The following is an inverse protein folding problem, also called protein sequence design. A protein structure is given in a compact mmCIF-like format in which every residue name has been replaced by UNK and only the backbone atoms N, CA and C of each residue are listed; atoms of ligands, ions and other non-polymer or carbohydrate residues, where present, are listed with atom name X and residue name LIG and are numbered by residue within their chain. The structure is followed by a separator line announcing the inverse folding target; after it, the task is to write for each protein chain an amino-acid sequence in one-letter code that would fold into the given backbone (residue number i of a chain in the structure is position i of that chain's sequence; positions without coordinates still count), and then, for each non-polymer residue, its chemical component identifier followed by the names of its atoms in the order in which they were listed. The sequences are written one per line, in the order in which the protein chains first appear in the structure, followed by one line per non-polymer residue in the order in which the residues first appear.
data_IF_309930006709
#
_entry.id   IF_309930006709
#
_cell.length_a   1.000
_cell.length_b   1.000
_cell.length_c   1.000
_cell.angle_alpha   90.00
_cell.angle_beta   90.00
_cell.angle_gamma   90.00
#
_symmetry.space_group_name_H-M   'P 1'
#
loop_
_entity.id
_entity.type
_entity.pdbx_description
1 polymer ?
#
# COMPACT_ATOMS: atom_id res chain seq x y z
N UNK A 1 -19.67 -29.28 8.72
CA UNK A 1 -19.91 -28.24 8.20
C UNK A 1 -18.79 -27.22 8.03
N UNK A 2 -18.41 -26.83 7.08
CA UNK A 2 -17.44 -25.70 7.23
C UNK A 2 -17.88 -24.57 6.30
N UNK A 3 -17.44 -23.75 7.38
CA UNK A 3 -18.15 -22.23 7.28
C UNK A 3 -18.26 -21.62 5.69
N UNK A 4 -19.04 -20.65 5.55
CA UNK A 4 -18.82 -20.31 3.76
C UNK A 4 -17.32 -19.68 3.73
N UNK A 5 -17.17 -18.85 4.41
CA UNK A 5 -15.97 -18.03 4.57
C UNK A 5 -14.48 -19.08 3.89
N UNK A 6 -14.44 -20.61 4.65
CA UNK A 6 -13.51 -20.95 4.33
C UNK A 6 -13.55 -21.40 3.03
N UNK A 7 -14.55 -21.91 2.62
CA UNK A 7 -14.84 -22.51 0.81
C UNK A 7 -14.08 -20.89 -0.39
N UNK A 8 -14.43 -20.07 0.61
CA UNK A 8 -14.41 -18.76 -0.59
C UNK A 8 -12.60 -18.25 -0.32
N UNK A 9 -11.75 -18.90 0.40
CA UNK A 9 -10.36 -18.89 0.97
C UNK A 9 -9.83 -19.33 0.08
N UNK A 10 -10.31 -20.76 0.30
CA UNK A 10 -9.49 -22.27 -0.53
C UNK A 10 -9.94 -22.38 -2.47
N UNK A 11 -10.48 -21.81 -2.52
CA UNK A 11 -11.03 -21.43 -4.25
C UNK A 11 -10.42 -20.08 -4.37
N UNK A 12 -9.87 -19.06 -3.97
CA UNK A 12 -9.28 -18.08 -3.98
C UNK A 12 -7.55 -18.74 -4.13
N UNK A 13 -7.25 -19.10 -3.47
CA UNK A 13 -6.02 -19.83 -3.15
C UNK A 13 -5.53 -20.85 -4.49
N UNK A 14 -6.53 -21.55 -5.09
CA UNK A 14 -6.74 -22.42 -6.14
C UNK A 14 -6.72 -21.61 -7.38
N UNK A 15 -7.65 -20.79 -7.32
CA UNK A 15 -7.30 -20.14 -8.62
C UNK A 15 -6.06 -19.10 -8.77
N UNK A 16 -5.55 -18.74 -7.67
CA UNK A 16 -4.17 -18.21 -7.61
C UNK A 16 -3.10 -19.04 -7.91
N UNK A 17 -3.16 -20.04 -7.95
CA UNK A 17 -2.07 -21.54 -8.15
C UNK A 17 -1.85 -21.55 -9.58
N UNK A 18 -2.97 -22.09 -10.08
CA UNK A 18 -3.20 -21.83 -11.91
C UNK A 18 -2.93 -20.79 -12.51
N UNK A 19 -2.61 -19.67 -11.66
CA UNK A 19 -2.14 -18.52 -12.65
C UNK A 19 -0.69 -18.52 -12.76
N UNK A 20 -0.17 -19.00 -12.19
CA UNK A 20 1.25 -19.64 -12.77
C UNK A 20 2.22 -20.54 -12.17
N UNK A 21 1.93 -21.43 -13.55
CA UNK A 21 2.56 -22.82 -13.35
C UNK A 21 4.03 -22.34 -13.83
N UNK A 22 5.26 -22.66 -12.89
CA UNK A 22 6.59 -22.67 -13.28
C UNK A 22 7.26 -22.77 -14.40
N UNK A 23 6.56 -23.63 -14.85
CA UNK A 23 6.99 -24.63 -16.13
C UNK A 23 6.57 -24.16 -17.76
N UNK A 24 5.71 -23.26 -17.42
CA UNK A 24 4.96 -22.72 -18.83
C UNK A 24 5.53 -21.45 -19.57
N UNK A 25 6.46 -20.48 -18.80
CA UNK A 25 7.15 -19.45 -19.00
C UNK A 25 8.16 -19.94 -18.60
N UNK A 26 9.32 -19.97 -19.62
CA UNK A 26 10.50 -20.17 -19.74
C UNK A 26 11.11 -18.57 -19.99
N UNK A 27 11.74 -17.70 -19.36
CA UNK A 27 11.87 -16.55 -18.84
C UNK A 27 12.82 -15.79 -19.89
N UNK A 28 13.87 -16.44 -20.12
CA UNK A 28 14.76 -16.71 -21.40
C UNK A 28 13.85 -16.76 -22.66
N UNK A 29 12.83 -17.27 -23.18
CA UNK A 29 11.71 -17.11 -24.22
C UNK A 29 10.80 -15.45 -24.30
N UNK A 30 11.11 -15.14 -23.69
CA UNK A 30 10.09 -13.57 -23.53
C UNK A 30 10.53 -12.57 -24.02
N UNK A 31 10.40 -12.16 -25.12
CA UNK A 31 10.87 -11.00 -25.85
C UNK A 31 10.61 -9.40 -24.87
N UNK A 32 11.51 -8.24 -24.65
CA UNK A 32 10.71 -7.24 -23.95
C UNK A 32 9.60 -6.83 -23.84
N UNK A 33 9.28 -6.98 -24.92
CA UNK A 33 7.52 -6.47 -25.79
C UNK A 33 6.79 -7.33 -25.14
N UNK A 34 6.64 -8.92 -25.12
CA UNK A 34 5.85 -9.40 -24.84
C UNK A 34 5.48 -9.49 -22.99
N UNK A 35 6.62 -9.58 -22.31
CA UNK A 35 6.90 -8.99 -21.07
C UNK A 35 5.84 -8.36 -20.39
N UNK A 36 5.82 -6.71 -21.45
CA UNK A 36 4.93 -5.82 -20.97
C UNK A 36 3.51 -5.97 -21.41
N UNK A 37 3.60 -6.74 -22.60
CA UNK A 37 2.10 -7.70 -22.99
C UNK A 37 1.09 -8.20 -22.33
N UNK A 38 1.88 -9.12 -20.99
CA UNK A 38 1.73 -9.85 -20.02
C UNK A 38 0.84 -9.19 -18.95
N UNK A 39 1.39 -7.66 -18.68
CA UNK A 39 0.79 -7.17 -18.00
C UNK A 39 -0.55 -6.11 -18.77
N UNK A 40 -0.46 -6.49 -19.60
CA UNK A 40 -1.73 -5.43 -20.69
C UNK A 40 -2.90 -6.35 -21.15
N UNK A 41 -2.77 -7.80 -21.20
CA UNK A 41 -3.61 -8.98 -21.10
C UNK A 41 -4.23 -8.54 -20.04
N UNK A 42 -3.90 -8.91 -19.26
CA UNK A 42 -4.37 -9.06 -17.51
C UNK A 42 -4.60 -7.15 -17.25
N UNK A 43 -5.68 -7.43 -17.31
CA UNK A 43 -6.53 -5.75 -16.12
C UNK A 43 -5.56 -5.70 -14.90
N UNK A 44 -4.52 -5.19 -14.92
CA UNK A 44 -3.58 -4.55 -13.96
C UNK A 44 -4.19 -4.61 -12.39
N UNK A 45 -5.77 -3.39 -12.65
CA UNK A 45 -6.18 -4.17 -11.22
C UNK A 45 -7.15 -4.36 -11.12
N UNK A 46 -7.63 -5.59 -11.75
CA UNK A 46 -7.95 -7.16 -11.38
C UNK A 46 -7.16 -7.93 -10.86
N UNK A 47 -6.10 -8.03 -11.24
CA UNK A 47 -4.69 -8.77 -10.46
C UNK A 47 -4.74 -8.11 -9.17
N UNK A 48 -4.67 -7.06 -9.17
CA UNK A 48 -4.50 -5.73 -7.91
C UNK A 48 -5.58 -6.33 -6.90
N UNK A 49 -7.04 -6.26 -7.45
CA UNK A 49 -8.25 -6.40 -6.65
C UNK A 49 -7.87 -8.37 -6.37
N UNK A 50 -7.79 -9.30 -6.91
CA UNK A 50 -7.80 -10.47 -6.42
C UNK A 50 -6.92 -10.41 -5.32
N UNK A 51 -5.57 -9.94 -5.22
CA UNK A 51 -4.60 -9.65 -4.11
C UNK A 51 -4.74 -8.84 -2.87
N UNK A 52 -5.86 -8.20 -3.09
CA UNK A 52 -6.53 -7.09 -2.40
C UNK A 52 -8.22 -7.18 -2.31
N UNK A 53 -9.20 -7.58 -2.28
CA UNK A 53 -10.82 -8.21 -2.51
C UNK A 53 -11.02 -6.91 -1.66
N UNK A 54 -10.70 -6.53 -1.03
CA UNK A 54 -11.42 -5.32 -0.02
C UNK A 54 -11.10 -3.67 -0.88
N UNK A 55 -10.66 -3.64 -1.96
CA UNK A 55 -10.28 -2.46 -2.62
C UNK A 55 -11.40 -2.64 -3.96
N UNK A 56 -12.20 -2.51 -4.43
CA UNK A 56 -12.90 -2.25 -5.51
C UNK A 56 -11.86 -2.02 -6.58
N UNK A 57 -12.25 -2.31 -8.22
CA UNK A 57 -11.59 -2.19 -9.25
C UNK A 57 -11.71 -0.59 -9.51
N UNK A 58 -12.82 -0.01 -9.41
CA UNK A 58 -12.44 1.71 -9.78
C UNK A 58 -11.46 2.18 -8.74
N UNK A 59 -11.37 1.72 -7.22
CA UNK A 59 -10.67 2.33 -6.78
C UNK A 59 -8.94 2.59 -7.12
N UNK A 60 -8.65 1.24 -7.42
CA UNK A 60 -7.72 0.57 -7.92
C UNK A 60 -6.82 1.08 -9.15
N UNK A 61 -8.12 1.26 -10.43
CA UNK A 61 -7.86 1.99 -11.57
C UNK A 61 -7.72 3.29 -11.76
N UNK A 62 -8.31 4.00 -10.51
CA UNK A 62 -8.14 5.44 -10.14
C UNK A 62 -6.26 5.55 -9.83
N UNK A 63 -5.95 4.80 -8.54
CA UNK A 63 -4.73 4.97 -7.99
C UNK A 63 -3.45 4.19 -9.63
N UNK A 64 -4.05 3.45 -9.84
CA UNK A 64 -2.97 3.44 -10.92
C UNK A 64 -2.59 4.26 -12.48
N UNK A 65 -3.78 4.69 -12.65
CA UNK A 65 -4.18 5.75 -13.55
C UNK A 65 -3.46 7.65 -12.84
N UNK A 66 -3.25 7.64 -11.47
CA UNK A 66 -2.88 8.94 -10.88
C UNK A 66 -1.64 9.01 -11.86
N UNK A 67 -1.06 10.27 -11.83
CA UNK A 67 0.25 10.18 -12.17
C UNK A 67 1.16 10.50 -10.97
N UNK A 68 1.78 9.95 -10.60
CA UNK A 68 2.57 9.61 -9.04
C UNK A 68 4.64 9.42 -9.70
N UNK A 69 5.24 9.98 -9.27
CA UNK A 69 6.83 9.64 -8.68
C UNK A 69 6.70 7.88 -8.81
N UNK A 70 7.75 7.15 -8.98
CA UNK A 70 7.50 5.78 -9.22
C UNK A 70 8.10 5.65 -7.56
N UNK A 71 9.05 5.76 -6.82
CA UNK A 71 9.47 5.57 -5.69
C UNK A 71 8.07 6.26 -4.38
N UNK A 72 7.09 7.06 -4.49
CA UNK A 72 6.00 7.42 -3.76
C UNK A 72 5.13 6.23 -4.16
N UNK A 73 4.52 6.12 -5.34
CA UNK A 73 3.62 4.70 -5.79
C UNK A 73 4.38 3.37 -4.88
N UNK A 74 5.43 3.27 -5.42
CA UNK A 74 6.06 1.90 -4.64
C UNK A 74 6.04 1.64 -2.97
N UNK A 75 6.25 3.24 -2.37
CA UNK A 75 6.07 2.89 -1.02
C UNK A 75 4.09 2.82 -0.78
N UNK A 76 3.37 3.64 -1.54
CA UNK A 76 2.17 3.74 -1.08
C UNK A 76 1.55 1.99 -1.70
N UNK A 77 1.93 1.34 -2.54
CA UNK A 77 1.53 0.13 -3.15
C UNK A 77 2.16 -1.23 -2.03
N UNK A 78 3.24 -1.18 -1.15
CA UNK A 78 3.80 -1.76 -0.60
C UNK A 78 2.79 -1.80 0.92
N UNK A 79 2.53 -0.46 1.14
CA UNK A 79 1.49 -0.14 2.30
C UNK A 79 0.49 -1.13 1.62
N UNK A 80 -0.63 -1.02 1.02
CA UNK A 80 -1.69 -1.14 0.44
C UNK A 80 -1.75 -3.05 0.58
N UNK A 81 -0.22 -3.70 0.32
CA UNK A 81 -0.24 -5.26 0.43
C UNK A 81 0.11 -5.57 1.85
N UNK A 82 0.79 -4.46 2.95
CA UNK A 82 1.13 -5.36 4.16
C UNK A 82 2.41 -5.55 3.89
N UNK A 83 3.29 -5.18 3.14
CA UNK A 83 4.69 -5.57 2.73
C UNK A 83 5.69 -4.18 2.56
N UNK A 84 5.40 -3.06 3.75
CA UNK A 84 6.38 -2.11 3.95
C UNK A 84 7.16 -2.90 4.91
N UNK A 85 8.74 -2.48 4.55
CA UNK A 85 9.73 -3.12 5.58
C UNK A 85 9.76 -1.87 6.91
N UNK A 86 8.89 -2.55 8.02
CA UNK A 86 9.12 -2.33 9.20
C UNK A 86 10.03 -2.60 10.70
N UNK A 87 10.44 -2.36 11.31
CA UNK A 87 11.34 -2.50 12.38
C UNK A 87 10.93 -4.59 12.67
N UNK A 88 10.10 -4.18 13.07
CA UNK A 88 9.39 -5.73 12.96
C UNK A 88 9.83 -6.55 12.22
N UNK A 89 8.91 -5.94 11.11
CA UNK A 89 9.44 -7.07 9.95
C UNK A 89 11.22 -7.27 9.78
N UNK A 90 12.05 -6.30 9.61
CA UNK A 90 13.27 -6.14 9.61
C UNK A 90 14.31 -7.01 10.63
N UNK A 91 13.27 -7.22 11.72
CA UNK A 91 14.79 -7.29 13.14
C UNK A 91 13.84 -9.10 12.98
N UNK A 92 12.74 -9.38 12.04
CA UNK A 92 12.52 -11.00 12.09
C UNK A 92 13.39 -11.66 11.32
N UNK A 93 14.08 -11.15 10.33
CA UNK A 93 15.06 -11.01 9.09
C UNK A 93 16.05 -10.90 8.76
N UNK A 94 16.42 -9.94 9.92
CA UNK A 94 17.70 -9.34 9.92
C UNK A 94 17.84 -9.17 11.36
N UNK A 95 18.14 -10.24 12.43
CA UNK A 95 17.91 -10.03 14.10
C UNK A 95 19.66 -9.78 14.15
N UNK A 96 20.30 -9.69 13.62
CA UNK A 96 22.01 -9.65 13.90
C UNK A 96 22.12 -7.66 13.62
N UNK A 97 21.83 -7.13 12.63
CA UNK A 97 21.19 -6.04 12.08
C UNK A 97 20.50 -5.19 12.19
N UNK A 98 19.42 -5.86 13.44
CA UNK A 98 18.32 -4.53 13.60
C UNK A 98 17.91 -5.49 15.13
N UNK A 99 18.07 -4.70 16.47
CA UNK A 99 18.30 -5.05 17.42
C UNK A 99 17.03 -5.35 18.28
N UNK A 100 16.09 -4.97 17.57
CA UNK A 100 14.39 -4.96 18.29
C UNK A 100 13.41 -4.45 17.00
N UNK A 101 12.14 -4.93 17.87
CA UNK A 101 10.98 -4.39 17.08
C UNK A 101 10.74 -3.13 17.02
N UNK A 102 11.19 -2.25 17.76
CA UNK A 102 10.76 -0.83 18.25
C UNK A 102 11.06 0.09 17.56
N UNK A 103 9.88 1.03 17.52
CA UNK A 103 9.88 2.39 16.69
C UNK A 103 10.73 3.05 17.32
N UNK A 104 11.98 3.23 16.68
CA UNK A 104 13.25 4.60 16.94
C UNK A 104 12.57 5.56 17.81
N UNK A 105 11.43 6.26 17.58
CA UNK A 105 10.88 7.67 17.95
C UNK A 105 9.95 7.39 19.31
N UNK A 106 9.46 6.38 19.72
CA UNK A 106 8.72 6.18 20.85
C UNK A 106 8.51 4.67 21.41
N UNK A 107 9.57 3.93 21.20
CA UNK A 107 9.82 3.20 21.74
C UNK A 107 8.84 1.93 21.95
N UNK A 108 7.35 1.91 21.08
CA UNK A 108 6.67 1.06 20.77
C UNK A 108 6.68 0.03 19.78
N UNK A 109 6.34 -0.95 19.77
CA UNK A 109 6.36 -2.00 18.51
C UNK A 109 6.19 -1.70 17.20
N UNK A 110 6.48 -1.41 16.33
CA UNK A 110 6.34 -1.04 15.02
C UNK A 110 5.99 -1.85 14.16
N UNK A 111 4.37 -1.64 14.12
CA UNK A 111 3.49 -2.32 12.58
C UNK A 111 3.63 -1.17 11.96
N UNK A 112 3.14 -2.15 10.61
CA UNK A 112 2.68 -1.27 9.19
C UNK A 112 2.45 -0.04 9.37
N UNK A 113 1.38 0.28 10.49
CA UNK A 113 0.41 1.31 10.99
C UNK A 113 1.14 2.14 11.47
N UNK A 114 2.03 1.30 12.70
CA UNK A 114 2.94 2.47 13.32
C UNK A 114 3.91 3.35 13.08
N UNK A 115 4.50 2.45 12.27
CA UNK A 115 5.90 2.96 10.67
C UNK A 115 5.14 4.10 9.76
N UNK A 116 3.73 4.60 9.86
CA UNK A 116 3.23 5.42 9.11
C UNK A 116 2.60 6.32 9.80
N UNK A 117 1.65 6.43 10.36
CA UNK A 117 0.35 6.70 10.84
C UNK A 117 0.52 6.35 12.71
N UNK A 118 0.61 5.68 12.97
CA UNK A 118 -0.29 5.30 14.71
C UNK A 118 1.39 6.13 15.41
N UNK A 119 2.21 6.23 15.28
CA UNK A 119 3.26 6.79 15.55
C UNK A 119 3.20 8.27 16.56
N UNK A 120 3.10 8.70 17.71
CA UNK A 120 2.83 10.09 18.15
C UNK A 120 3.79 11.22 17.08
N UNK A 121 4.91 10.99 17.04
CA UNK A 121 5.87 11.74 16.07
C UNK A 121 5.17 11.95 15.01
N UNK A 122 4.79 11.02 14.14
CA UNK A 122 3.88 10.93 12.54
C UNK A 122 2.80 11.47 12.83
N UNK A 123 1.70 11.19 13.31
CA UNK A 123 0.29 11.88 13.98
C UNK A 123 0.40 13.41 14.13
N UNK A 124 1.73 14.01 14.42
CA UNK A 124 1.45 15.37 14.24
C UNK A 124 2.04 15.59 13.08
N UNK A 125 2.54 15.05 12.25
CA UNK A 125 3.40 15.54 10.66
C UNK A 125 1.91 15.22 10.17
N UNK A 126 1.09 14.05 10.17
CA UNK A 126 -0.35 13.90 9.78
C UNK A 126 -1.04 15.38 9.65
N UNK A 127 -1.37 15.62 11.00
CA UNK A 127 -2.23 16.06 11.58
C UNK A 127 -2.00 18.05 11.04
N UNK A 128 -0.92 18.37 10.99
CA UNK A 128 -0.10 19.76 10.06
C UNK A 128 -0.54 19.59 9.04
N UNK A 129 -0.46 18.66 8.24
CA UNK A 129 -0.35 18.41 6.58
C UNK A 129 -1.84 18.53 6.68
N UNK A 130 -2.56 17.96 7.59
CA UNK A 130 -4.50 17.83 6.94
C UNK A 130 -5.09 19.43 7.46
N UNK A 131 -4.20 20.17 8.34
CA UNK A 131 -4.37 21.39 8.62
C UNK A 131 -3.98 22.24 7.71
N UNK A 132 -3.28 22.36 6.68
CA UNK A 132 -2.48 22.89 5.71
C UNK A 132 -3.11 22.94 4.14
N UNK A 133 -3.73 21.62 3.83
CA UNK A 133 -3.90 21.04 2.47
C UNK A 133 -5.53 20.02 2.32
N UNK A 134 -6.36 20.39 4.07
CA UNK A 134 -7.66 19.76 3.52
C UNK A 134 -8.53 20.41 4.97
N UNK A 135 -9.67 20.33 4.25
CA UNK A 135 -10.67 21.17 4.80
C UNK A 135 -11.44 19.77 5.93
N UNK A 136 -11.11 18.76 5.47
CA UNK A 136 -11.59 17.65 6.80
C UNK A 136 -10.90 17.72 7.81
N UNK A 137 -11.43 17.23 9.13
CA UNK A 137 -10.94 16.81 10.51
C UNK A 137 -10.29 15.58 10.42
N UNK A 138 -8.87 15.73 11.36
CA UNK A 138 -8.33 14.76 11.28
C UNK A 138 -9.08 13.55 12.20
N UNK A 139 -8.36 12.58 11.97
CA UNK A 139 -8.83 11.03 12.43
C UNK A 139 -8.07 10.18 12.35
N UNK A 140 -6.90 9.90 12.83
CA UNK A 140 -5.72 8.74 11.89
C UNK A 140 -5.94 7.79 11.98
N UNK A 141 -6.42 6.93 12.73
CA UNK A 141 -7.01 5.46 12.54
C UNK A 141 -7.64 5.54 11.69
N UNK A 142 -8.61 5.95 11.32
CA UNK A 142 -9.73 6.10 10.02
C UNK A 142 -8.60 6.99 8.68
N UNK A 143 -7.99 7.40 8.46
CA UNK A 143 -7.16 7.85 7.78
C UNK A 143 -6.22 6.49 7.68
N UNK A 144 -5.15 5.68 8.26
CA UNK A 144 -4.62 4.90 7.52
C UNK A 144 -5.43 3.74 6.83
N UNK A 145 -7.02 3.24 7.60
CA UNK A 145 -7.66 2.39 6.81
C UNK A 145 -8.02 3.11 5.41
N UNK A 146 -8.60 4.03 5.23
CA UNK A 146 -8.67 4.77 4.11
C UNK A 146 -8.13 4.98 3.30
N UNK A 147 -6.71 5.01 3.47
CA UNK A 147 -5.35 5.18 2.45
C UNK A 147 -5.05 4.17 2.25
N UNK A 148 -5.33 3.00 2.77
CA UNK A 148 -4.61 1.36 2.44
C UNK A 148 -5.74 0.86 1.59
N UNK A 149 -7.16 1.17 1.92
CA UNK A 149 -8.42 0.74 1.26
C UNK A 149 -8.36 1.67 0.14
N UNK A 150 -7.38 2.68 -0.07
CA UNK A 150 -7.65 3.73 -1.06
C UNK A 150 -9.25 4.21 -1.33
N UNK A 151 -10.08 4.45 0.18
CA UNK A 151 -11.08 5.13 0.34
C UNK A 151 -11.09 6.76 0.17
N UNK A 152 -10.60 7.31 -0.41
CA UNK A 152 -10.28 8.59 -1.00
C UNK A 152 -11.30 9.96 -1.13
N UNK A 153 -11.98 9.52 -1.51
CA UNK A 153 -13.20 10.39 -1.99
C UNK A 153 -14.00 10.90 -0.58
N UNK A 154 -13.31 10.64 0.24
CA UNK A 154 -14.28 11.68 1.34
C UNK A 154 -13.49 12.64 1.82
N UNK A 155 -12.39 12.92 1.60
CA UNK A 155 -11.68 14.04 1.81
C UNK A 155 -11.43 15.63 0.91
N UNK A 156 -11.48 16.75 1.42
CA UNK A 156 -11.60 17.57 0.56
C UNK A 156 -10.05 18.54 0.76
N UNK A 157 -9.83 18.69 -0.89
CA UNK A 157 -8.67 19.43 -0.83
C UNK A 157 -8.73 20.80 -0.88
N UNK A 158 -8.07 22.04 0.08
CA UNK A 158 -8.40 23.04 -0.32
C UNK A 158 -7.88 23.93 -1.06
N UNK A 159 -6.61 23.15 -2.27
CA UNK A 159 -6.33 23.80 -3.70
C UNK A 159 -6.13 22.61 -4.90
N UNK A 160 -7.26 22.13 -5.06
CA UNK A 160 -7.51 20.91 -6.25
C UNK A 160 -7.33 21.30 -7.51
N UNK A 161 -7.09 22.09 -8.03
CA UNK A 161 -6.68 22.81 -9.15
C UNK A 161 -5.30 22.84 -9.23
N UNK A 162 -4.03 22.62 -8.38
CA UNK A 162 -3.20 22.62 -7.76
C UNK A 162 -1.86 21.33 -7.90
N UNK A 163 -2.80 20.54 -6.44
CA UNK A 163 -2.66 19.45 -5.92
C UNK A 163 -3.88 18.25 -6.39
N UNK A 164 -3.74 17.08 -6.26
CA UNK A 164 -4.16 15.68 -6.06
C UNK A 164 -4.09 15.27 -4.71
N UNK A 165 -5.38 14.87 -4.49
CA UNK A 165 -5.49 13.83 -3.09
C UNK A 165 -4.30 12.62 -2.71
N UNK A 166 -3.74 12.39 -3.65
CA UNK A 166 -2.95 11.62 -4.05
C UNK A 166 -1.16 11.93 -4.12
N UNK A 167 -1.17 13.26 -4.44
CA UNK A 167 -0.21 13.86 -4.17
C UNK A 167 0.40 14.24 -3.17
N UNK A 168 -0.64 14.85 -2.28
CA UNK A 168 -0.45 15.21 -1.01
C UNK A 168 -0.26 14.00 -0.08
N UNK A 169 -0.92 12.65 -0.18
CA UNK A 169 -0.94 11.35 1.09
C UNK A 169 0.05 11.13 -0.21
N UNK A 170 0.56 10.60 -0.94
CA UNK A 170 1.53 10.28 -1.93
C UNK A 170 3.09 10.48 -0.87
N UNK A 171 3.19 11.94 -1.12
CA UNK A 171 4.31 12.85 -0.72
C UNK A 171 4.59 12.44 0.86
N UNK A 172 3.58 12.59 1.91
CA UNK A 172 3.82 12.88 3.20
C UNK A 172 3.93 11.14 3.54
N UNK A 173 3.62 9.94 2.77
CA UNK A 173 3.89 8.46 3.01
C UNK A 173 5.15 8.59 2.96
N UNK A 174 5.64 9.00 1.97
CA UNK A 174 6.90 8.92 1.24
C UNK A 174 8.15 9.26 1.88
N UNK A 175 7.73 10.48 2.48
CA UNK A 175 8.80 11.21 3.26
C UNK A 175 8.37 11.07 4.47
N UNK A 176 7.69 10.12 5.10
CA UNK A 176 7.25 9.36 6.76
C UNK A 176 8.76 8.59 6.45
N UNK A 177 8.29 7.56 5.23
CA UNK A 177 9.02 6.08 4.84
C UNK A 177 10.94 6.57 4.99
N UNK A 178 11.14 7.77 4.09
CA UNK A 178 12.57 8.33 3.75
C UNK A 178 13.37 8.54 5.23
N UNK A 179 12.53 9.24 5.95
CA UNK A 179 12.90 9.70 7.29
C UNK A 179 13.24 8.43 8.25
N UNK A 180 12.46 7.38 8.36
CA UNK A 180 13.03 6.00 8.61
C UNK A 180 13.94 5.65 8.38
N UNK A 181 14.18 5.53 7.24
CA UNK A 181 15.22 4.45 6.06
C UNK A 181 16.16 5.22 5.51
#
# INVERSE_FOLDING_TARGET
MLNPIDARVEDSLALSNDLFKPDDIRIEDLPRKNFRAMFTKYNYAELCQLNNPIINATSWRSFIKTTMLAPIRNVWFRLIHQKISTRAYMHQVMPRTIEDDLCMLCHQPESVNHLLFLCPHKEILWTQAFEQYFNNPIDIFRLSEDIIHLRLSNYIIKAPDQITIYDVMGAILFGVWCAHW
#
